data_IF_592959631440
#
_entry.id   IF_592959631440
#
_cell.length_a   1.000
_cell.length_b   1.000
_cell.length_c   1.000
_cell.angle_alpha   90.00
_cell.angle_beta   90.00
_cell.angle_gamma   90.00
#
_symmetry.space_group_name_H-M   'P 1'
#
loop_
_entity.id
_entity.type
_entity.pdbx_description
1 polymer ?
#
# COMPACT_ATOMS: atom_id res chain seq x y z
N UNK A 1 0.15 -10.43 -7.84
CA UNK A 1 -0.88 -11.25 -8.24
C UNK A 1 -2.51 -10.51 -7.55
N UNK A 2 -3.01 -9.93 -8.45
CA UNK A 2 -4.41 -9.20 -7.36
C UNK A 2 -5.78 -10.15 -8.08
N UNK A 3 -5.55 -11.18 -8.40
CA UNK A 3 -6.91 -11.91 -8.64
C UNK A 3 -7.43 -13.02 -8.00
N UNK A 4 -6.56 -13.61 -6.99
CA UNK A 4 -7.46 -14.94 -6.01
C UNK A 4 -8.90 -14.08 -4.93
N UNK A 5 -8.54 -13.34 -4.56
CA UNK A 5 -9.77 -12.32 -3.44
C UNK A 5 -10.91 -11.88 -4.34
N UNK A 6 -11.04 -11.19 -5.75
CA UNK A 6 -12.24 -11.33 -6.15
C UNK A 6 -13.34 -12.32 -6.96
N UNK A 7 -12.02 -13.37 -7.14
CA UNK A 7 -12.18 -14.83 -7.72
C UNK A 7 -13.49 -15.77 -6.81
N UNK A 8 -12.41 -15.59 -5.23
CA UNK A 8 -13.09 -16.23 -4.12
C UNK A 8 -14.41 -15.90 -3.52
N UNK A 9 -14.61 -14.41 -4.22
CA UNK A 9 -15.62 -13.86 -3.37
C UNK A 9 -17.23 -13.59 -4.93
N UNK A 10 -16.10 -13.84 -6.00
CA UNK A 10 -17.31 -13.79 -7.10
C UNK A 10 -17.44 -12.66 -7.79
N UNK A 11 -16.53 -11.70 -7.44
CA UNK A 11 -16.37 -10.26 -7.46
C UNK A 11 -15.83 -10.20 -8.94
N UNK A 12 -15.96 -8.73 -9.62
CA UNK A 12 -15.15 -8.35 -11.03
C UNK A 12 -13.94 -8.56 -10.50
N UNK A 13 -12.98 -8.70 -11.53
CA UNK A 13 -11.40 -7.79 -11.10
C UNK A 13 -11.05 -6.61 -11.59
N UNK A 14 -9.97 -6.11 -10.79
CA UNK A 14 -9.44 -4.46 -11.49
C UNK A 14 -9.28 -4.84 -12.53
N UNK A 15 -9.33 -3.86 -13.91
CA UNK A 15 -9.14 -3.59 -15.11
C UNK A 15 -7.98 -2.70 -14.84
N UNK A 16 -8.02 -1.93 -14.12
CA UNK A 16 -6.50 -0.92 -14.09
C UNK A 16 -5.81 -1.93 -13.45
N UNK A 17 -4.09 -1.23 -13.84
CA UNK A 17 -3.00 -1.80 -13.32
C UNK A 17 -2.23 -0.50 -12.42
N UNK A 18 -1.28 -0.97 -11.61
CA UNK A 18 -0.13 -0.76 -10.91
C UNK A 18 1.00 -0.42 -11.02
N UNK A 19 2.17 0.22 -11.49
CA UNK A 19 3.23 -0.34 -11.60
C UNK A 19 3.97 -0.15 -10.38
N UNK A 20 4.56 -1.20 -9.81
CA UNK A 20 5.80 -1.11 -8.49
C UNK A 20 6.93 -0.80 -8.73
N UNK A 21 7.59 0.15 -8.65
CA UNK A 21 8.87 0.85 -8.45
C UNK A 21 9.49 0.79 -7.68
N UNK A 22 11.21 -0.29 -8.19
CA UNK A 22 12.27 -0.63 -7.13
C UNK A 22 12.79 0.83 -6.14
N UNK A 23 12.00 1.37 -5.69
CA UNK A 23 12.95 2.39 -5.39
C UNK A 23 12.27 2.62 -3.70
N UNK A 24 13.88 2.63 -2.61
CA UNK A 24 13.93 2.79 -1.45
C UNK A 24 13.06 4.05 -0.88
N UNK A 25 12.58 4.07 -0.12
CA UNK A 25 11.79 5.07 0.28
C UNK A 25 11.23 5.33 1.79
N UNK A 26 11.45 6.14 2.55
CA UNK A 26 11.18 6.30 4.54
C UNK A 26 9.35 6.65 4.26
N UNK A 27 8.42 5.83 4.68
CA UNK A 27 7.13 6.15 5.11
C UNK A 27 7.49 7.51 6.17
N UNK A 28 6.45 8.50 6.45
CA UNK A 28 6.23 9.40 7.49
C UNK A 28 6.68 8.68 8.67
N UNK A 29 6.70 9.48 9.91
CA UNK A 29 6.47 8.63 11.53
C UNK A 29 5.09 8.70 11.60
N UNK A 30 4.38 9.71 11.64
CA UNK A 30 3.08 10.02 11.54
C UNK A 30 1.99 10.51 10.27
N UNK A 31 0.91 9.66 10.38
CA UNK A 31 0.11 10.75 9.59
C UNK A 31 -1.28 11.24 10.57
N UNK A 32 -1.74 12.34 9.83
CA UNK A 32 -2.99 13.32 11.01
C UNK A 32 -4.13 12.51 10.72
N UNK A 33 -4.63 11.73 11.84
CA UNK A 33 -6.35 11.01 11.52
C UNK A 33 -6.97 11.69 12.26
N UNK A 34 -7.53 12.99 12.15
CA UNK A 34 -8.66 13.77 12.46
C UNK A 34 -7.93 14.59 13.84
N UNK A 35 -8.48 14.24 15.09
CA UNK A 35 -7.30 14.54 16.34
C UNK A 35 -6.59 14.14 16.91
N UNK A 36 -6.42 12.97 16.36
CA UNK A 36 -5.20 12.10 16.57
C UNK A 36 -4.12 11.98 15.08
N UNK A 37 -3.21 10.60 16.11
CA UNK A 37 -2.21 10.25 14.84
C UNK A 37 -2.06 9.19 14.78
N UNK A 38 -1.66 8.27 13.55
CA UNK A 38 -1.72 7.13 13.19
C UNK A 38 0.00 6.51 13.10
N UNK A 39 0.87 5.90 13.72
CA UNK A 39 2.08 5.43 13.39
C UNK A 39 1.94 4.13 12.33
N UNK A 40 2.39 4.15 11.29
CA UNK A 40 2.46 3.56 9.82
C UNK A 40 3.03 2.07 10.36
N UNK A 41 3.18 1.21 10.03
CA UNK A 41 3.55 -0.23 9.72
C UNK A 41 4.65 -0.04 9.37
N UNK A 42 5.55 -0.92 9.75
CA UNK A 42 7.40 -0.57 9.75
C UNK A 42 7.27 0.77 9.06
N UNK A 43 7.48 2.12 10.43
CA UNK A 43 7.78 3.17 10.05
C UNK A 43 9.04 3.17 10.52
N UNK A 44 10.09 2.62 11.14
CA UNK A 44 11.53 2.34 11.49
C UNK A 44 12.52 2.14 10.18
N UNK A 45 11.80 1.24 9.53
CA UNK A 45 12.49 0.64 8.03
C UNK A 45 12.32 0.84 7.32
N UNK A 46 13.00 1.24 5.90
CA UNK A 46 13.11 1.78 4.97
C UNK A 46 12.40 0.66 3.67
N UNK A 47 11.18 1.22 3.23
CA UNK A 47 10.23 0.13 2.17
C UNK A 47 10.66 0.18 0.82
N UNK A 48 11.08 -0.92 0.37
CA UNK A 48 11.89 -1.26 -1.30
C UNK A 48 11.49 -1.01 -2.31
N UNK A 49 9.87 -0.07 -2.37
CA UNK A 49 9.21 -0.26 -3.84
C UNK A 49 7.80 0.81 -2.98
N UNK A 50 7.87 1.73 -4.25
CA UNK A 50 6.84 2.65 -4.17
C UNK A 50 6.06 2.36 -5.19
N UNK A 51 4.55 2.62 -5.06
CA UNK A 51 3.24 2.97 -6.42
C UNK A 51 3.87 3.94 -6.90
N UNK A 52 3.97 4.09 -8.17
CA UNK A 52 3.56 5.06 -9.54
C UNK A 52 2.38 5.50 -9.57
#
# INVERSE_FOLDING_TARGET
SSFYGPDFYRLPRNQQTLTLHRESWQAPSHYPFGKQTLTPFRQQTPLQWTIK
#
